data_IF_346765362616
#
_entry.id   IF_346765362616
#
_cell.length_a   1.000
_cell.length_b   1.000
_cell.length_c   1.000
_cell.angle_alpha   90.00
_cell.angle_beta   90.00
_cell.angle_gamma   90.00
#
_symmetry.space_group_name_H-M   'P 1'
#
loop_
_entity.id
_entity.type
_entity.pdbx_description
1 polymer ?
#
# COMPACT_ATOMS: atom_id res chain seq x y z
N UNK A 1 -13.06 13.62 -11.31
CA UNK A 1 -11.64 12.43 -11.60
C UNK A 1 -12.49 11.74 -12.71
N UNK A 2 -11.63 11.64 -14.16
CA UNK A 2 -11.56 11.72 -15.41
C UNK A 2 -12.12 9.78 -15.06
N UNK A 3 -12.58 8.69 -16.02
CA UNK A 3 -13.16 7.41 -16.35
C UNK A 3 -11.51 7.06 -15.72
N UNK A 4 -10.98 6.87 -16.41
CA UNK A 4 -9.07 7.03 -16.32
C UNK A 4 -8.86 6.61 -14.87
N UNK A 5 -8.63 7.66 -14.49
CA UNK A 5 -8.29 8.11 -13.27
C UNK A 5 -9.05 6.70 -12.31
N UNK A 6 -10.17 6.55 -12.28
CA UNK A 6 -11.09 5.75 -11.10
C UNK A 6 -10.52 3.83 -11.87
N UNK A 7 -10.35 4.04 -12.91
CA UNK A 7 -9.68 2.40 -13.62
C UNK A 7 -8.43 1.87 -13.12
N UNK A 8 -7.69 3.01 -13.06
CA UNK A 8 -5.94 3.23 -12.70
C UNK A 8 -6.34 2.93 -11.06
N UNK A 9 -7.09 3.77 -10.11
CA UNK A 9 -7.36 3.76 -9.11
C UNK A 9 -7.24 2.15 -8.95
N UNK A 10 -8.45 1.87 -9.04
CA UNK A 10 -9.14 0.27 -9.08
C UNK A 10 -8.14 -1.14 -9.35
N UNK A 11 -7.28 -0.49 -10.19
CA UNK A 11 -6.30 -1.73 -10.82
C UNK A 11 -5.10 -1.51 -9.27
N UNK A 12 -4.89 -0.02 -8.70
CA UNK A 12 -4.06 -0.25 -7.52
C UNK A 12 -4.48 -0.39 -6.36
N UNK A 13 -6.02 -0.55 -6.41
CA UNK A 13 -6.56 -1.70 -5.12
C UNK A 13 -6.24 -3.32 -5.50
N UNK A 14 -6.65 -3.40 -6.70
CA UNK A 14 -5.97 -4.60 -6.98
C UNK A 14 -4.82 -5.48 -6.74
N UNK A 15 -3.96 -4.97 -6.80
CA UNK A 15 -2.68 -5.06 -6.62
C UNK A 15 -2.30 -5.05 -4.85
N UNK A 16 -3.03 -3.96 -4.69
CA UNK A 16 -2.42 -4.07 -2.54
C UNK A 16 -3.24 -4.84 -1.82
N UNK A 17 -5.02 -5.37 -2.20
CA UNK A 17 -5.87 -6.09 -1.43
C UNK A 17 -4.92 -7.32 -1.18
N UNK A 18 -4.33 -8.21 -1.93
CA UNK A 18 -3.87 -9.53 -1.70
C UNK A 18 -2.54 -9.38 -0.34
N UNK A 19 -2.00 -8.41 -0.45
CA UNK A 19 -0.63 -7.96 0.44
C UNK A 19 -1.56 -7.85 2.30
N UNK A 20 -2.56 -6.65 1.74
CA UNK A 20 -3.32 -6.27 3.26
C UNK A 20 -3.92 -7.36 3.82
N UNK A 21 -4.90 -8.34 3.00
CA UNK A 21 -5.40 -9.91 3.37
C UNK A 21 -4.26 -10.98 4.08
N UNK A 22 -2.91 -10.76 3.36
CA UNK A 22 -2.11 -11.72 4.30
C UNK A 22 -1.32 -10.88 5.29
N UNK A 23 -1.44 -9.47 5.72
CA UNK A 23 -0.33 -9.11 6.45
C UNK A 23 -1.33 -9.00 7.81
N UNK A 24 -2.67 -9.59 7.66
CA UNK A 24 -3.57 -10.09 9.02
C UNK A 24 -2.89 -11.34 9.05
N UNK A 25 -2.62 -12.03 8.84
CA UNK A 25 -2.05 -13.24 9.35
C UNK A 25 -0.90 -13.14 9.97
N UNK A 26 -0.08 -12.16 9.93
CA UNK A 26 1.04 -11.61 11.07
C UNK A 26 0.75 -11.74 12.65
N UNK A 27 -0.34 -10.82 12.99
CA UNK A 27 -0.98 -11.06 13.95
C UNK A 27 -1.64 -12.68 14.71
N UNK A 28 -1.34 -13.23 14.25
CA UNK A 28 -1.22 -15.11 14.39
C UNK A 28 0.12 -15.59 14.91
N UNK A 29 1.27 -14.81 14.44
CA UNK A 29 2.48 -15.22 15.04
C UNK A 29 2.82 -14.89 16.28
N UNK A 30 3.00 -16.08 17.08
CA UNK A 30 3.50 -16.56 18.42
C UNK A 30 4.83 -16.22 19.14
N UNK A 31 5.45 -15.76 17.81
CA UNK A 31 7.12 -15.98 18.01
C UNK A 31 8.03 -14.90 17.00
N UNK A 32 9.15 -14.97 16.91
CA UNK A 32 9.85 -14.32 16.35
C UNK A 32 10.65 -14.75 14.82
N UNK A 33 10.29 -16.34 15.51
CA UNK A 33 10.45 -17.53 13.71
C UNK A 33 9.75 -17.37 13.08
N UNK A 34 8.41 -17.55 13.65
CA UNK A 34 7.39 -17.33 12.88
C UNK A 34 6.69 -16.40 12.16
N UNK A 35 7.59 -15.21 12.44
CA UNK A 35 7.60 -13.94 12.21
C UNK A 35 8.40 -13.34 11.10
N UNK A 36 9.30 -14.22 11.34
CA UNK A 36 10.29 -13.91 10.53
C UNK A 36 9.96 -14.69 9.09
N UNK A 37 9.32 -16.25 9.50
CA UNK A 37 9.04 -17.28 8.25
C UNK A 37 7.64 -16.60 7.13
N UNK A 38 7.11 -16.22 8.24
CA UNK A 38 5.67 -15.06 7.29
C UNK A 38 6.75 -14.20 6.77
N UNK A 39 7.38 -13.25 6.97
CA UNK A 39 7.99 -12.24 6.08
C UNK A 39 8.64 -12.54 5.08
N UNK A 40 9.16 -13.40 4.86
CA UNK A 40 9.77 -14.37 3.56
C UNK A 40 8.77 -14.91 2.79
N UNK A 41 7.39 -15.59 3.56
CA UNK A 41 6.71 -16.00 2.42
C UNK A 41 5.82 -14.86 1.48
N UNK A 42 5.88 -13.28 2.47
CA UNK A 42 5.17 -12.40 1.85
C UNK A 42 5.92 -11.44 1.00
N UNK A 43 7.41 -11.63 0.77
CA UNK A 43 8.56 -11.03 0.26
C UNK A 43 7.88 -10.19 -1.31
N UNK A 44 7.84 -11.58 -2.13
CA UNK A 44 7.19 -11.06 -3.17
C UNK A 44 5.79 -10.12 -3.59
N UNK A 45 5.05 -10.39 -3.14
CA UNK A 45 3.64 -9.65 -3.00
C UNK A 45 3.57 -8.21 -2.43
N UNK A 46 4.72 -8.10 -0.86
CA UNK A 46 4.92 -7.03 -1.10
C UNK A 46 5.97 -6.27 -1.84
N UNK A 47 6.56 -6.73 -2.66
CA UNK A 47 7.30 -6.34 -3.59
C UNK A 47 6.98 -5.73 -4.92
N UNK A 48 5.55 -6.68 -4.93
CA UNK A 48 4.61 -6.46 -6.13
C UNK A 48 3.88 -5.09 -5.87
N UNK A 49 3.36 -5.31 -4.24
CA UNK A 49 2.18 -3.88 -4.21
C UNK A 49 2.96 -2.88 -4.05
N UNK A 50 4.20 -2.83 -3.54
CA UNK A 50 5.42 -1.63 -3.45
C UNK A 50 5.62 -1.14 -4.83
N UNK A 51 5.94 -1.89 -5.68
CA UNK A 51 6.31 -1.46 -7.07
C UNK A 51 5.29 -1.07 -8.23
N UNK A 52 4.29 -1.67 -7.47
CA UNK A 52 2.40 -1.30 -8.09
C UNK A 52 2.48 -0.05 -8.04
N UNK A 53 2.73 0.47 -6.43
CA UNK A 53 1.96 1.76 -5.85
C UNK A 53 3.09 2.42 -6.51
N UNK A 54 4.57 2.35 -7.10
CA UNK A 54 6.00 2.90 -7.10
C UNK A 54 5.40 3.71 -8.43
N UNK A 55 4.76 2.74 -9.78
CA UNK A 55 4.39 2.66 -10.97
C UNK A 55 3.37 4.02 -10.73
N UNK A 56 2.70 3.41 -9.88
CA UNK A 56 1.48 4.47 -10.21
C UNK A 56 1.48 6.14 -9.66
N UNK A 57 2.28 6.66 -8.80
CA UNK A 57 2.80 7.74 -8.70
C UNK A 57 3.98 7.90 -9.42
N UNK A 58 4.77 7.47 -10.24
CA UNK A 58 5.97 7.25 -10.85
C UNK A 58 5.14 8.32 -12.27
N UNK A 59 3.69 7.71 -12.53
CA UNK A 59 2.69 7.88 -13.94
C UNK A 59 2.64 9.49 -13.90
N UNK A 60 2.36 10.49 -12.82
CA UNK A 60 2.02 11.02 -12.06
C UNK A 60 3.28 12.10 -11.78
N UNK A 61 4.18 12.54 -12.59
CA UNK A 61 5.24 13.47 -11.88
C UNK A 61 5.05 15.00 -11.73
N UNK A 62 4.01 15.56 -11.88
CA UNK A 62 3.36 16.66 -11.15
C UNK A 62 2.67 16.36 -9.93
N UNK A 63 2.58 15.03 -9.37
CA UNK A 63 2.09 15.16 -7.80
C UNK A 63 2.73 15.63 -7.44
N UNK A 64 2.08 16.32 -6.03
CA UNK A 64 2.29 17.23 -4.76
C UNK A 64 2.05 16.14 -3.52
N UNK A 65 2.06 16.92 -2.32
CA UNK A 65 1.65 16.51 -1.03
C UNK A 65 0.61 16.27 -1.24
N UNK A 66 -0.15 17.30 -1.47
CA UNK A 66 -1.79 17.43 -1.66
C UNK A 66 -2.60 15.89 -2.23
N UNK A 67 -2.02 16.24 -3.30
CA UNK A 67 -2.20 14.70 -4.14
C UNK A 67 -2.02 13.25 -3.54
N UNK A 68 -1.04 12.86 -2.97
CA UNK A 68 -0.57 12.08 -2.28
C UNK A 68 -1.55 12.39 -0.74
N UNK A 69 -1.93 13.22 -0.24
CA UNK A 69 -2.81 13.14 1.20
C UNK A 69 -4.35 12.35 0.43
N UNK A 70 -4.61 12.72 -0.62
CA UNK A 70 -6.06 12.37 -1.23
C UNK A 70 -5.70 10.80 -1.51
N UNK A 71 -4.87 10.61 -2.17
CA UNK A 71 -4.58 9.34 -2.60
C UNK A 71 -4.63 8.29 -0.77
N UNK A 72 -3.53 8.84 -0.10
CA UNK A 72 -3.65 8.09 1.21
C UNK A 72 -5.14 8.05 1.85
N UNK A 73 -5.77 9.23 1.67
CA UNK A 73 -7.15 9.43 2.30
C UNK A 73 -8.52 8.05 1.74
N UNK A 74 -8.13 8.06 -0.20
CA UNK A 74 -8.48 7.06 -0.52
C UNK A 74 -8.60 5.80 0.00
N UNK A 75 -7.07 5.41 -0.14
CA UNK A 75 -6.74 3.75 -0.23
C UNK A 75 -7.18 3.74 1.45
N UNK A 76 -7.00 4.44 2.65
CA UNK A 76 -7.12 4.22 3.75
C UNK A 76 -8.79 3.60 4.51
N UNK A 77 -9.48 5.12 3.42
CA UNK A 77 -11.17 4.72 3.44
C UNK A 77 -11.76 3.44 2.53
N UNK A 78 -10.64 2.49 1.50
CA UNK A 78 -11.47 1.69 1.06
C UNK A 78 -11.89 0.73 1.84
N UNK A 79 -13.00 -0.21 1.67
CA UNK A 79 -13.28 -1.46 2.17
C UNK A 79 -12.55 -2.76 1.57
N UNK A 80 -11.90 -2.81 0.47
CA UNK A 80 -11.13 -4.05 -0.17
C UNK A 80 -10.01 -3.92 0.75
N UNK A 81 -9.38 -2.65 0.99
CA UNK A 81 -7.95 -2.44 1.80
C UNK A 81 -7.86 -2.55 3.31
N UNK A 82 -9.19 -1.98 4.29
CA UNK A 82 -9.03 -1.59 5.13
C UNK A 82 -10.18 -2.29 6.12
N UNK A 83 -9.98 -3.64 6.44
CA UNK A 83 -10.92 -4.24 7.29
C UNK A 83 -10.84 -3.84 9.06
N UNK A 84 -9.39 -3.87 9.28
CA UNK A 84 -9.03 -3.96 10.20
C UNK A 84 -7.67 -2.25 10.56
N UNK A 85 -7.73 -1.84 12.06
CA UNK A 85 -6.56 -1.10 12.40
C UNK A 85 -4.80 -1.42 11.84
N UNK A 86 -4.51 -2.45 11.70
CA UNK A 86 -3.52 -3.02 11.22
C UNK A 86 -3.34 -3.01 10.09
N UNK A 87 -4.30 -3.33 9.54
CA UNK A 87 -4.16 -3.20 8.11
C UNK A 87 -4.17 -1.38 7.61
N UNK A 88 -4.32 -0.27 7.73
CA UNK A 88 -4.48 1.03 7.74
C UNK A 88 -2.86 1.36 8.45
N UNK A 89 -2.09 0.56 9.15
CA UNK A 89 -0.98 0.68 9.23
C UNK A 89 0.09 0.16 8.16
N UNK A 90 -0.06 -1.06 7.79
CA UNK A 90 0.79 -1.26 6.71
C UNK A 90 0.49 -1.01 5.39
N UNK A 91 -0.72 -0.29 5.35
CA UNK A 91 -0.97 0.62 3.83
C UNK A 91 -0.67 1.90 4.03
N UNK A 92 -0.38 2.87 5.33
CA UNK A 92 0.24 3.60 5.90
C UNK A 92 1.73 3.77 5.39
N UNK A 93 2.98 2.03 5.96
CA UNK A 93 3.61 2.06 5.58
C UNK A 93 4.19 2.20 4.15
N UNK A 94 3.58 1.43 3.95
CA UNK A 94 3.56 0.78 2.33
C UNK A 94 3.78 2.41 1.19
N UNK A 95 2.70 3.23 1.66
CA UNK A 95 2.19 4.60 0.77
C UNK A 95 4.01 5.59 1.08
N UNK A 96 4.24 5.41 2.44
CA UNK A 96 4.95 6.04 2.92
C UNK A 96 6.69 5.52 1.84
N UNK A 97 6.97 4.74 2.05
CA UNK A 97 7.85 3.97 1.56
C UNK A 97 7.94 4.05 -0.19
N UNK A 98 6.56 3.95 -0.69
CA UNK A 98 7.13 4.37 -2.29
C UNK A 98 6.86 5.90 -2.37
N UNK A 99 6.35 6.53 -1.64
CA UNK A 99 6.45 7.96 -2.06
C UNK A 99 7.91 8.36 -1.38
N UNK A 100 8.54 8.20 -0.42
CA UNK A 100 9.91 7.77 0.03
C UNK A 100 10.57 7.92 -1.26
N UNK A 101 10.64 7.06 -2.03
CA UNK A 101 11.40 6.94 -3.34
C UNK A 101 11.26 8.02 -4.70
N UNK A 102 10.29 8.66 -4.25
CA UNK A 102 9.93 9.54 -5.19
C UNK A 102 10.61 11.01 -4.87
N UNK A 103 10.02 11.76 -3.25
CA UNK A 103 10.51 12.87 -3.31
C UNK A 103 9.96 12.73 -1.01
N UNK A 104 10.28 12.00 -0.74
CA UNK A 104 9.56 11.45 0.70
C UNK A 104 9.11 12.98 1.87
N UNK A 105 8.21 12.60 2.42
CA UNK A 105 7.14 13.68 3.13
C UNK A 105 8.47 14.52 3.82
N UNK A 106 8.59 16.01 3.43
CA UNK A 106 9.18 17.01 3.57
C UNK A 106 8.07 17.51 4.35
N UNK A 107 8.64 17.45 5.72
CA UNK A 107 7.87 18.15 7.07
C UNK A 107 8.33 19.60 7.16
#
# INVERSE_FOLDING_TARGET
MMEDDVMEIEQLIATLAPLMSMEREAENCQSSEEYRAFRRRVEDINQEALDGLRQFIDDRPNWGHTDMQSVYYFLTKHPDLIYSRTDQGVLTALINEAWRGKRGWKA
#
